data_IF_252778589554
#
_entry.id   IF_252778589554
#
_cell.length_a   1.000
_cell.length_b   1.000
_cell.length_c   1.000
_cell.angle_alpha   90.00
_cell.angle_beta   90.00
_cell.angle_gamma   90.00
#
_symmetry.space_group_name_H-M   'P 1'
#
loop_
_entity.id
_entity.type
_entity.pdbx_description
1 polymer ?
#
# COMPACT_ATOMS: atom_id res chain seq x y z
N UNK A 1 0.26 16.76 6.81
CA UNK A 1 -1.03 16.87 5.62
C UNK A 1 -1.10 15.35 5.58
N UNK A 2 0.04 14.87 4.79
CA UNK A 2 0.28 13.27 3.72
C UNK A 2 -0.20 12.30 5.34
N UNK A 3 0.51 12.39 6.11
CA UNK A 3 -0.23 11.70 7.56
C UNK A 3 -0.89 11.74 8.54
N UNK A 4 -1.50 12.73 8.47
CA UNK A 4 -2.99 12.82 8.50
C UNK A 4 -3.89 12.42 7.80
N UNK A 5 -3.79 12.46 6.21
CA UNK A 5 -4.99 11.96 5.45
C UNK A 5 -4.64 10.24 5.67
N UNK A 6 -3.85 9.15 5.65
CA UNK A 6 -3.90 8.57 5.91
C UNK A 6 -3.81 7.72 7.11
N UNK A 7 -3.27 8.09 8.14
CA UNK A 7 -3.41 7.88 9.81
C UNK A 7 -5.09 8.09 9.29
N UNK A 8 -5.49 9.42 10.06
CA UNK A 8 -6.71 10.29 10.11
C UNK A 8 -7.90 9.20 9.07
N UNK A 9 -7.62 8.91 7.99
CA UNK A 9 -8.62 8.41 7.30
C UNK A 9 -8.88 6.96 7.23
N UNK A 10 -7.46 6.13 7.63
CA UNK A 10 -7.30 4.49 8.39
C UNK A 10 -8.54 4.70 9.73
N UNK A 11 -8.57 5.56 10.70
CA UNK A 11 -9.37 6.03 11.56
C UNK A 11 -10.71 5.95 11.19
N UNK A 12 -10.74 7.05 10.57
CA UNK A 12 -12.37 7.42 10.12
C UNK A 12 -13.15 6.51 9.11
N UNK A 13 -12.69 6.04 8.49
CA UNK A 13 -13.15 4.90 7.61
C UNK A 13 -12.35 3.45 7.92
N UNK A 14 -12.62 3.34 9.42
CA UNK A 14 -11.93 2.28 10.16
C UNK A 14 -12.98 0.87 9.63
N UNK A 15 -14.69 1.72 9.79
CA UNK A 15 -16.05 0.33 9.18
C UNK A 15 -15.95 0.49 7.98
N UNK A 16 -14.91 0.86 6.90
CA UNK A 16 -15.21 0.62 5.37
C UNK A 16 -14.20 0.19 4.83
N UNK A 17 -13.87 -1.38 4.92
CA UNK A 17 -13.23 -2.18 4.40
C UNK A 17 -12.65 -1.87 2.81
N UNK A 18 -13.41 -0.91 2.32
CA UNK A 18 -13.19 -0.75 0.65
C UNK A 18 -12.17 0.25 0.29
N UNK A 19 -11.85 1.18 1.48
CA UNK A 19 -11.21 2.61 1.71
C UNK A 19 -9.77 2.92 2.16
N UNK A 20 -8.74 2.53 1.32
CA UNK A 20 -7.49 1.92 1.37
C UNK A 20 -6.28 3.26 1.73
N UNK A 21 -7.22 4.23 2.40
CA UNK A 21 -6.65 5.63 2.94
C UNK A 21 -5.24 5.63 2.66
N UNK A 22 -4.46 4.58 3.44
CA UNK A 22 -2.95 4.30 3.81
C UNK A 22 -2.25 4.46 1.91
N UNK A 23 -2.97 3.38 1.36
CA UNK A 23 -2.20 3.21 0.00
C UNK A 23 -2.37 4.87 -0.66
N UNK A 24 -3.33 5.66 -0.87
CA UNK A 24 -3.16 6.86 -1.36
C UNK A 24 -1.87 7.73 -0.90
N UNK A 25 -2.29 7.57 0.69
CA UNK A 25 -1.33 8.65 1.14
C UNK A 25 0.34 8.10 1.43
N UNK A 26 1.04 7.18 0.89
CA UNK A 26 1.79 6.36 0.95
C UNK A 26 2.09 6.68 -0.67
N UNK A 27 1.52 6.79 -1.55
CA UNK A 27 1.96 6.84 -2.80
C UNK A 27 1.83 8.28 -3.17
N UNK A 28 1.40 9.04 -2.55
CA UNK A 28 1.28 10.37 -2.63
C UNK A 28 2.97 11.48 -1.56
N UNK A 29 2.84 10.83 -0.56
CA UNK A 29 4.08 10.47 0.07
C UNK A 29 5.36 10.42 -0.65
N UNK A 30 5.32 9.11 -1.49
CA UNK A 30 6.63 8.86 -1.89
C UNK A 30 6.35 10.09 -3.38
N UNK A 31 5.37 10.56 -4.31
CA UNK A 31 5.67 10.97 -5.33
C UNK A 31 5.89 12.63 -4.97
N UNK A 32 5.64 13.06 -3.91
CA UNK A 32 6.29 14.29 -3.67
C UNK A 32 6.90 14.76 -2.38
N UNK A 33 7.53 13.72 -1.77
CA UNK A 33 8.59 13.47 -1.03
C UNK A 33 10.08 13.23 -1.26
N UNK A 34 11.24 13.49 -0.40
CA UNK A 34 12.62 12.51 -0.81
C UNK A 34 12.13 11.34 -0.48
N UNK A 35 12.83 10.35 -0.90
CA UNK A 35 12.64 8.88 -0.51
C UNK A 35 12.89 8.75 0.93
N UNK A 36 13.85 9.09 1.64
CA UNK A 36 13.85 8.87 3.15
C UNK A 36 12.82 9.41 4.39
N UNK A 37 12.62 10.71 3.61
CA UNK A 37 11.42 10.97 4.23
C UNK A 37 9.37 10.47 3.63
N UNK A 38 9.89 10.00 2.67
CA UNK A 38 8.27 8.94 2.11
C UNK A 38 8.47 7.70 3.18
N UNK A 39 9.49 7.21 3.41
CA UNK A 39 9.40 5.72 3.88
C UNK A 39 9.45 5.99 5.45
N UNK A 40 9.62 7.09 5.77
CA UNK A 40 9.73 7.36 7.34
C UNK A 40 8.12 7.98 7.33
N UNK A 41 7.78 8.57 6.79
CA UNK A 41 6.15 8.93 6.90
C UNK A 41 4.66 7.23 6.22
N UNK A 42 5.84 6.37 5.48
CA UNK A 42 4.57 5.39 5.05
C UNK A 42 5.14 4.42 6.48
N UNK A 43 5.94 4.24 7.29
CA UNK A 43 6.08 3.45 8.20
C UNK A 43 5.78 3.99 9.63
N UNK A 44 5.45 5.31 9.54
CA UNK A 44 4.81 6.45 11.02
C UNK A 44 3.45 5.76 10.91
N UNK A 45 2.99 6.09 9.88
CA UNK A 45 1.69 6.15 9.69
C UNK A 45 1.08 4.46 9.46
N UNK A 46 1.91 3.46 9.11
CA UNK A 46 1.04 2.08 9.21
C UNK A 46 1.69 1.72 10.70
N UNK A 47 2.71 2.24 11.55
CA UNK A 47 3.27 1.53 12.83
C UNK A 47 1.80 2.56 13.56
N UNK A 48 1.87 3.37 13.95
CA UNK A 48 0.66 4.32 14.80
C UNK A 48 -0.56 4.23 14.38
N UNK A 49 -0.74 3.47 13.42
CA UNK A 49 -2.61 3.27 13.21
C UNK A 49 -2.92 1.80 13.34
N UNK A 50 -1.70 1.04 13.71
CA UNK A 50 -1.45 -0.66 14.33
C UNK A 50 -1.51 -0.52 15.35
N UNK A 51 -0.76 0.78 16.33
CA UNK A 51 -0.92 0.59 17.83
C UNK A 51 -2.18 1.38 17.92
N UNK A 52 -2.69 2.38 17.24
CA UNK A 52 -3.63 3.07 18.05
C UNK A 52 -5.12 1.86 17.57
N UNK A 53 -5.12 1.29 16.78
CA UNK A 53 -6.25 0.13 16.45
C UNK A 53 -6.19 -1.34 16.88
N UNK A 54 -5.04 -1.20 18.26
CA UNK A 54 -4.92 -2.26 18.74
C UNK A 54 -4.55 -3.64 18.10
N UNK A 55 -3.91 -3.44 16.61
CA UNK A 55 -3.13 -4.27 15.72
C UNK A 55 -2.19 -5.14 15.77
N UNK A 56 -1.44 -4.08 16.12
CA UNK A 56 0.09 -3.85 16.68
C UNK A 56 0.80 -5.21 17.45
N UNK A 57 1.18 -6.48 16.18
CA UNK A 57 2.10 -7.64 16.61
C UNK A 57 0.89 -8.52 16.87
N UNK A 58 -0.42 -8.07 16.28
CA UNK A 58 -1.60 -9.48 16.77
C UNK A 58 -1.53 -10.41 15.75
N UNK A 59 -1.10 -10.17 14.70
CA UNK A 59 -1.03 -11.23 13.43
C UNK A 59 0.43 -11.00 12.50
N UNK A 60 0.85 -12.57 11.84
CA UNK A 60 2.07 -12.74 11.14
C UNK A 60 2.07 -11.80 9.63
N UNK A 61 0.96 -11.16 9.87
CA UNK A 61 0.56 -10.33 7.94
C UNK A 61 0.67 -9.33 8.06
N UNK A 62 1.33 -8.37 9.20
CA UNK A 62 1.90 -7.23 9.38
C UNK A 62 3.50 -7.11 8.54
N UNK A 63 3.93 -8.18 8.95
CA UNK A 63 5.32 -7.89 8.05
C UNK A 63 5.06 -8.05 6.28
N UNK A 64 4.01 -8.58 6.02
CA UNK A 64 3.80 -8.60 4.66
C UNK A 64 2.84 -7.16 4.11
N UNK A 65 2.05 -6.59 5.00
CA UNK A 65 1.25 -5.11 4.89
C UNK A 65 2.95 -4.36 4.74
N UNK A 66 3.49 -4.03 5.76
CA UNK A 66 4.57 -3.35 6.38
C UNK A 66 5.74 -3.03 5.22
N UNK A 67 6.40 -4.54 4.51
CA UNK A 67 7.04 -4.50 3.50
C UNK A 67 6.24 -4.40 2.41
N UNK A 68 4.87 -4.67 1.92
CA UNK A 68 4.67 -4.00 0.88
C UNK A 68 4.12 -2.56 0.47
N UNK A 69 3.98 -1.99 1.85
CA UNK A 69 3.86 -0.45 1.90
C UNK A 69 5.65 0.59 1.66
N UNK A 70 6.20 -0.43 2.22
CA UNK A 70 7.58 0.12 1.94
C UNK A 70 7.95 0.21 0.63
N UNK A 71 7.48 -1.10 -0.09
CA UNK A 71 8.16 -1.42 -1.65
C UNK A 71 7.82 -0.77 -2.19
N UNK A 72 6.20 -0.73 -2.23
CA UNK A 72 5.50 0.70 -3.01
C UNK A 72 5.97 1.86 -2.77
N UNK A 73 6.79 2.51 -1.37
CA UNK A 73 7.23 3.49 -1.46
C UNK A 73 8.16 3.47 -2.30
N UNK A 74 9.27 2.66 -1.88
CA UNK A 74 10.88 2.26 -2.55
C UNK A 74 10.74 3.06 -4.37
N UNK A 75 9.79 1.81 -5.02
CA UNK A 75 9.37 1.95 -6.05
C UNK A 75 8.98 3.35 -6.80
N UNK A 76 7.82 3.46 -5.97
CA UNK A 76 7.31 5.07 -6.62
C UNK A 76 8.26 6.18 -6.55
N UNK A 77 9.42 5.84 -5.09
CA UNK A 77 10.21 6.85 -5.23
C UNK A 77 11.29 6.99 -6.19
N UNK A 78 12.01 5.75 -7.03
CA UNK A 78 12.80 5.05 -7.54
C UNK A 78 12.21 5.75 -9.12
N UNK A 79 10.85 5.64 -9.26
CA UNK A 79 10.12 6.37 -10.74
C UNK A 79 9.38 7.53 -10.28
N UNK A 80 9.92 7.96 -9.53
CA UNK A 80 9.16 9.72 -9.12
C UNK A 80 9.32 10.79 -10.40
N UNK A 81 10.70 10.84 -10.92
CA UNK A 81 11.14 11.76 -11.87
C UNK A 81 10.41 11.47 -13.49
N UNK A 82 10.41 10.11 -13.83
CA UNK A 82 9.41 9.86 -15.17
C UNK A 82 8.04 9.90 -15.18
N UNK A 83 7.34 10.23 -13.95
CA UNK A 83 6.05 9.86 -13.40
C UNK A 83 5.61 11.52 -13.16
N UNK A 84 6.45 12.28 -12.78
CA UNK A 84 6.52 13.84 -12.79
C UNK A 84 6.64 14.37 -14.23
N UNK A 85 5.51 15.18 -13.78
CA UNK A 85 5.19 16.01 -15.67
C UNK A 85 4.52 17.44 -15.05
N UNK A 86 4.65 18.43 -16.11
CA UNK A 86 3.30 19.87 -15.93
C UNK A 86 2.00 18.94 -16.08
N UNK A 87 1.00 19.75 -15.21
CA UNK A 87 -0.69 19.41 -15.22
C UNK A 87 -1.06 19.26 -16.36
N UNK A 88 -0.98 18.24 -17.33
CA UNK A 88 -1.29 17.28 -18.97
C UNK A 88 -2.46 16.57 -19.14
N UNK A 89 -2.88 16.43 -19.72
CA UNK A 89 -3.66 14.78 -19.87
C UNK A 89 -2.72 13.91 -19.62
N UNK A 90 -1.52 13.54 -20.50
CA UNK A 90 -0.74 12.57 -20.44
C UNK A 90 0.25 12.14 -18.81
N UNK A 91 0.34 13.24 -18.04
CA UNK A 91 0.61 13.11 -17.21
C UNK A 91 -0.41 12.57 -15.82
N UNK A 92 -1.49 13.25 -15.67
CA UNK A 92 -3.12 12.28 -15.46
C UNK A 92 -2.59 10.72 -15.35
N UNK A 93 -2.96 10.51 -16.88
CA UNK A 93 -2.60 8.99 -17.25
C UNK A 93 -1.96 8.52 -16.86
N UNK A 94 -0.21 8.81 -16.91
CA UNK A 94 0.69 8.27 -16.01
C UNK A 94 0.64 7.76 -14.48
N UNK A 95 -0.08 9.15 -13.74
CA UNK A 95 -0.35 8.91 -12.29
C UNK A 95 -1.27 7.80 -12.73
N UNK A 96 -2.20 8.34 -12.88
CA UNK A 96 -3.02 7.16 -12.44
C UNK A 96 -2.88 5.60 -12.96
N UNK A 97 -2.14 5.32 -14.03
CA UNK A 97 -1.85 4.18 -14.43
C UNK A 97 -0.55 3.58 -12.87
N UNK A 98 0.35 4.33 -12.64
CA UNK A 98 1.28 4.42 -12.04
C UNK A 98 0.47 3.93 -10.41
N UNK A 99 -0.61 4.04 -10.13
CA UNK A 99 -1.54 4.35 -8.94
C UNK A 99 -1.86 2.80 -8.80
N UNK A 100 -2.66 2.35 -10.02
CA UNK A 100 -3.45 1.18 -10.39
C UNK A 100 -2.00 0.04 -10.46
N UNK A 101 -0.96 -0.20 -11.58
CA UNK A 101 0.31 -0.72 -10.79
C UNK A 101 0.48 -0.85 -9.62
N UNK A 102 0.58 -0.35 -8.63
CA UNK A 102 1.31 -0.14 -7.15
C UNK A 102 0.63 -0.82 -6.29
N UNK A 103 -1.24 -0.54 -6.70
CA UNK A 103 -1.65 -0.94 -6.25
C UNK A 103 -2.16 -2.38 -6.45
N UNK A 104 -1.46 -3.39 -7.84
CA UNK A 104 -1.76 -4.51 -8.00
C UNK A 104 -0.18 -5.31 -7.61
N UNK A 105 0.75 -4.22 -6.99
CA UNK A 105 1.79 -4.83 -6.69
C UNK A 105 1.76 -4.96 -5.42
N UNK A 106 1.38 -4.46 -4.23
CA UNK A 106 0.84 -4.24 -3.27
C UNK A 106 0.01 -5.21 -2.98
N UNK A 107 -1.03 -5.45 -3.21
CA UNK A 107 -1.87 -6.91 -3.72
C UNK A 107 -1.47 -7.95 -3.83
N UNK A 108 -0.85 -8.02 -4.95
CA UNK A 108 0.20 -9.52 -5.02
C UNK A 108 1.01 -9.86 -3.80
N UNK A 109 1.70 -9.16 -3.60
CA UNK A 109 2.34 -9.08 -2.56
C UNK A 109 1.70 -9.25 -0.84
N UNK A 110 1.19 -8.92 -0.55
CA UNK A 110 0.02 -9.03 0.53
C UNK A 110 -0.56 -10.41 0.34
N UNK A 111 -1.40 -10.75 -0.53
CA UNK A 111 -2.26 -11.91 -0.73
C UNK A 111 -0.91 -13.21 -0.79
N UNK A 112 -0.13 -12.64 -1.62
CA UNK A 112 1.15 -13.97 -1.50
C UNK A 112 1.44 -14.35 0.22
N UNK A 113 1.31 -13.01 0.78
CA UNK A 113 1.65 -13.06 2.63
C UNK A 113 0.47 -14.28 3.15
N UNK A 114 -0.91 -13.78 2.61
CA UNK A 114 -1.58 -14.56 3.13
C UNK A 114 -1.33 -16.32 2.75
N UNK A 115 -0.44 -16.57 1.12
CA UNK A 115 -0.69 -18.10 0.72
C UNK A 115 0.32 -18.37 2.00
N UNK A 116 1.03 -17.84 1.76
CA UNK A 116 2.53 -18.53 2.83
C UNK A 116 2.35 -18.37 4.31
N UNK A 117 1.56 -17.58 5.40
CA UNK A 117 1.50 -17.89 6.24
C UNK A 117 0.05 -18.59 6.93
N UNK A 118 -1.14 -18.57 5.67
CA UNK A 118 -2.31 -19.48 6.69
C UNK A 118 -2.93 -20.20 5.43
N UNK A 119 -2.17 -21.10 4.10
CA UNK A 119 -2.68 -21.76 3.22
C UNK A 119 -1.25 -22.86 2.94
N UNK A 120 -1.94 -24.07 2.95
CA UNK A 120 -0.86 -25.02 2.64
C UNK A 120 -0.24 -25.03 1.35
N UNK A 121 1.42 -25.13 1.11
CA UNK A 121 1.73 -24.60 -0.32
C UNK A 121 1.82 -25.36 -1.26
N UNK A 122 0.41 -25.68 -2.11
CA UNK A 122 0.60 -26.04 -3.14
C UNK A 122 -0.10 -25.04 -4.62
N UNK A 123 0.10 -25.25 -5.56
CA UNK A 123 -0.23 -24.19 -6.91
C UNK A 123 -1.87 -24.02 -6.29
N UNK A 124 -2.73 -24.79 -6.44
CA UNK A 124 -4.27 -24.96 -6.33
C UNK A 124 -4.64 -23.36 -5.32
N UNK A 125 -3.54 -24.04 -4.21
CA UNK A 125 -4.17 -22.80 -3.24
C UNK A 125 -3.71 -21.15 -3.30
N UNK A 126 -2.57 -21.41 -4.21
CA UNK A 126 -1.66 -20.02 -4.50
C UNK A 126 -2.87 -19.51 -5.95
N UNK A 127 -3.80 -20.26 -6.65
CA UNK A 127 -4.13 -19.78 -7.28
C UNK A 127 -5.44 -19.01 -6.64
N UNK A 128 -5.88 -19.94 -5.58
CA UNK A 128 -7.23 -19.42 -4.75
C UNK A 128 -7.05 -18.22 -4.02
N UNK A 129 -5.78 -17.94 -3.33
CA UNK A 129 -5.71 -16.51 -2.84
C UNK A 129 -6.19 -15.49 -3.80
N UNK A 130 -5.17 -15.47 -4.82
CA UNK A 130 -5.10 -14.60 -5.79
C UNK A 130 -6.74 -14.62 -7.07
N UNK A 131 -7.26 -15.48 -6.81
CA UNK A 131 -8.72 -15.21 -6.95
C UNK A 131 -9.81 -14.53 -5.94
N UNK A 132 -9.46 -15.04 -5.05
CA UNK A 132 -10.31 -14.27 -3.83
C UNK A 132 -9.89 -13.13 -3.53
N UNK A 133 -8.49 -12.27 -3.80
CA UNK A 133 -7.97 -11.47 -3.93
C UNK A 133 -8.07 -10.18 -5.05
N UNK A 134 -9.51 -11.56 -5.91
CA UNK A 134 -10.09 -9.78 -6.90
C UNK A 134 -11.65 -9.71 -6.24
N UNK A 135 -11.80 -8.21 -6.00
CA UNK A 135 -11.68 -7.09 -6.87
C UNK A 135 -9.94 -6.29 -6.42
N UNK A 136 -9.07 -6.26 -6.61
CA UNK A 136 -8.18 -5.54 -5.76
C UNK A 136 -8.89 -3.76 -5.24
N UNK A 137 -8.45 -3.81 -3.92
CA UNK A 137 -9.29 -3.22 -2.92
C UNK A 137 -9.00 -3.57 -1.38
#
# INVERSE_FOLDING_TARGET
MLFTLGFGGRIALHDYHNFETIMVSVFLASMLLPTGIALTVTLSMIVLSDIYLGYFGASKIIIFTYTGFLMVSAITSRFQQSIRGEFKPGTVYKFTASGLIFATIYDTWTNFGVFWLSYTHTPENLLLVYVLGLPFM
#
